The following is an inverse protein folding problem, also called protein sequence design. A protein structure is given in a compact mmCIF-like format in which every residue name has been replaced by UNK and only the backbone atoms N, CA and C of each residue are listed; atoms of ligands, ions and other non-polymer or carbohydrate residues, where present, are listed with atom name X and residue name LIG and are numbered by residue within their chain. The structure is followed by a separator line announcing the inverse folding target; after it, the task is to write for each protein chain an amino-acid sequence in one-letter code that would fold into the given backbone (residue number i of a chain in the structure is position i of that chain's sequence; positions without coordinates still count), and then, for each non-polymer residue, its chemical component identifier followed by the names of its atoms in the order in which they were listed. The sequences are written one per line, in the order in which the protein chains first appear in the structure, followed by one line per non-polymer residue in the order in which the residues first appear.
data_IF_496517597126
#
_entry.id   IF_496517597126
#
_cell.length_a   1.000
_cell.length_b   1.000
_cell.length_c   1.000
_cell.angle_alpha   90.00
_cell.angle_beta   90.00
_cell.angle_gamma   90.00
#
_symmetry.space_group_name_H-M   'P 1'
#
loop_
_entity.id
_entity.type
_entity.pdbx_description
1 polymer ?
#
# COMPACT_ATOMS: atom_id res chain seq x y z
N UNK A 1 11.29 -26.33 18.10
CA UNK A 1 11.55 -27.05 17.51
C UNK A 1 10.85 -26.45 17.54
N UNK A 2 10.85 -26.36 17.39
CA UNK A 2 10.75 -26.02 16.68
C UNK A 2 10.07 -26.50 16.90
N UNK A 3 10.93 -25.59 16.65
CA UNK A 3 10.53 -25.43 15.68
C UNK A 3 9.97 -26.24 15.98
N UNK A 4 10.38 -25.66 15.73
CA UNK A 4 10.01 -26.07 15.29
C UNK A 4 9.79 -25.58 14.87
N UNK A 5 10.23 -25.64 15.50
CA UNK A 5 10.06 -25.82 14.71
C UNK A 5 9.90 -25.63 14.42
N UNK A 6 9.99 -25.51 14.48
CA UNK A 6 9.43 -25.38 14.02
C UNK A 6 9.28 -24.66 13.60
N UNK A 7 9.47 -24.51 14.23
CA UNK A 7 9.31 -23.73 13.36
C UNK A 7 8.89 -23.85 12.81
N UNK A 8 8.63 -23.40 13.40
CA UNK A 8 8.08 -22.77 13.14
C UNK A 8 8.16 -22.27 12.69
N UNK A 9 7.97 -22.26 13.00
CA UNK A 9 7.32 -21.72 12.73
C UNK A 9 7.22 -20.93 12.55
N UNK A 10 7.52 -21.08 12.58
CA UNK A 10 7.14 -20.10 12.62
C UNK A 10 7.11 -19.85 12.40
N UNK A 11 6.92 -20.15 12.42
CA UNK A 11 7.13 -18.89 12.04
C UNK A 11 6.57 -19.21 12.14
N UNK A 12 6.96 -19.49 11.87
CA UNK A 12 6.55 -18.19 11.77
C UNK A 12 5.56 -17.86 11.73
N UNK A 13 5.99 -18.02 12.03
CA UNK A 13 5.37 -17.62 12.04
C UNK A 13 5.10 -16.86 11.60
N UNK A 14 5.74 -17.31 11.52
CA UNK A 14 5.17 -16.20 11.72
C UNK A 14 4.85 -16.11 11.42
N UNK A 15 4.83 -15.97 11.40
CA UNK A 15 4.66 -15.47 11.08
C UNK A 15 3.94 -14.59 9.72
N UNK A 16 4.10 -15.16 9.63
CA UNK A 16 3.86 -13.68 8.59
C UNK A 16 2.30 -12.56 8.93
N UNK A 17 2.60 -11.36 9.44
CA UNK A 17 1.85 -10.61 9.56
C UNK A 17 1.13 -9.73 8.97
N UNK A 18 1.48 -10.11 7.44
CA UNK A 18 1.36 -8.91 6.49
C UNK A 18 -0.70 -9.26 5.88
N UNK A 19 -0.81 -8.19 5.58
CA UNK A 19 -2.31 -8.11 5.53
C UNK A 19 -2.43 -7.30 3.86
N UNK A 20 -3.58 -7.39 3.22
CA UNK A 20 -4.10 -6.28 2.24
C UNK A 20 -4.62 -5.56 2.39
N UNK A 21 -5.07 -4.32 1.89
CA UNK A 21 -5.83 -3.14 2.29
C UNK A 21 -5.78 -2.42 1.33
N UNK A 22 -6.66 -1.52 1.19
CA UNK A 22 -6.75 -0.56 0.00
C UNK A 22 -6.22 0.57 0.49
N UNK A 23 -5.52 1.13 -0.49
CA UNK A 23 -4.72 2.33 0.01
C UNK A 23 -5.29 3.34 0.46
N UNK A 24 -6.30 3.88 0.29
CA UNK A 24 -7.11 5.21 1.14
C UNK A 24 -7.47 4.43 2.38
N UNK A 25 -7.22 3.26 2.93
CA UNK A 25 -7.47 2.89 4.07
C UNK A 25 -6.58 2.67 5.04
N UNK A 26 -5.10 3.36 4.50
CA UNK A 26 -3.96 3.13 5.34
C UNK A 26 -3.96 4.76 6.19
N UNK A 27 -3.18 4.38 7.63
CA UNK A 27 -3.89 5.66 8.61
C UNK A 27 -1.92 6.37 8.08
N UNK A 28 -2.68 8.06 9.01
CA UNK A 28 -1.11 8.32 8.84
C UNK A 28 0.27 8.09 9.31
N UNK A 29 1.02 8.12 8.42
CA UNK A 29 2.21 7.55 8.56
C UNK A 29 2.43 6.21 8.05
N UNK A 30 1.38 5.48 8.01
CA UNK A 30 1.60 3.73 7.70
C UNK A 30 2.39 4.04 6.44
N UNK A 31 3.15 2.81 6.85
CA UNK A 31 4.11 2.70 5.16
C UNK A 31 3.67 1.17 4.71
N UNK A 32 3.73 1.05 3.50
CA UNK A 32 3.16 -0.84 2.87
C UNK A 32 3.52 -0.86 1.97
N UNK A 33 3.64 -1.38 0.73
CA UNK A 33 3.92 -1.81 -0.59
C UNK A 33 3.02 -2.04 -1.36
N UNK A 34 2.60 -1.51 -2.53
CA UNK A 34 1.96 -1.80 -3.53
C UNK A 34 1.76 -3.43 -3.80
N UNK A 35 0.65 -4.03 -3.96
CA UNK A 35 0.51 -5.73 -4.35
C UNK A 35 0.25 -5.58 -5.18
N UNK A 36 -0.71 -4.73 -5.89
CA UNK A 36 -1.79 -4.91 -6.99
C UNK A 36 -2.74 -3.65 -7.58
N UNK A 37 -3.09 -3.26 -8.38
CA UNK A 37 -3.44 -1.90 -9.23
C UNK A 37 -5.00 -2.74 -9.71
N UNK A 38 -6.23 -2.67 -9.80
CA UNK A 38 -7.04 -3.08 -10.77
C UNK A 38 -7.58 -2.09 -11.56
N UNK A 39 -6.77 -0.79 -11.20
CA UNK A 39 -7.28 0.16 -12.59
C UNK A 39 -6.48 -0.21 -13.49
N UNK A 40 -7.63 0.05 -15.19
CA UNK A 40 -7.36 -0.02 -16.19
C UNK A 40 -7.51 1.42 -17.04
N UNK A 41 -7.17 0.72 -18.88
CA UNK A 41 -7.47 2.24 -19.39
C UNK A 41 -6.34 3.49 -19.11
N UNK A 42 -7.02 4.76 -18.74
CA UNK A 42 -6.61 5.71 -18.84
C UNK A 42 -5.98 6.02 -17.34
N UNK A 43 -7.04 5.25 -16.46
CA UNK A 43 -6.83 5.18 -15.36
C UNK A 43 -5.57 4.90 -14.56
N UNK A 44 -5.16 3.27 -15.06
CA UNK A 44 -4.29 2.69 -14.49
C UNK A 44 -2.88 3.12 -15.52
N UNK A 45 -3.15 4.02 -16.68
CA UNK A 45 -1.78 4.28 -17.29
C UNK A 45 -1.27 5.79 -16.60
N UNK A 46 -2.10 6.25 -16.01
CA UNK A 46 -2.04 7.78 -15.10
C UNK A 46 -1.67 7.27 -14.17
N UNK A 47 -2.27 6.05 -12.99
CA UNK A 47 -1.21 5.82 -11.72
C UNK A 47 -0.01 4.93 -12.25
N UNK A 48 0.07 4.49 -13.44
CA UNK A 48 1.62 3.40 -13.64
C UNK A 48 2.40 4.95 -14.13
N UNK A 49 2.24 6.46 -14.71
CA UNK A 49 2.69 7.32 -15.03
C UNK A 49 3.59 7.70 -13.42
N UNK A 50 2.51 7.82 -12.77
CA UNK A 50 3.06 8.64 -11.47
C UNK A 50 4.31 7.90 -10.31
N UNK A 51 4.39 6.72 -11.09
CA UNK A 51 5.60 5.71 -10.91
C UNK A 51 4.41 4.73 -9.43
N UNK A 52 3.58 4.50 -9.41
CA UNK A 52 2.87 3.60 -8.57
C UNK A 52 2.49 2.36 -9.36
N UNK A 53 3.33 1.34 -9.11
CA UNK A 53 3.26 0.24 -9.52
C UNK A 53 3.60 -1.36 -8.40
N UNK A 54 3.64 -2.18 -9.12
CA UNK A 54 3.61 -2.81 -7.63
C UNK A 54 5.12 -3.33 -7.41
N UNK A 55 5.09 -3.42 -6.03
CA UNK A 55 6.78 -3.28 -5.42
C UNK A 55 7.08 -2.23 -4.91
N UNK A 56 6.02 -1.16 -5.23
CA UNK A 56 7.00 0.45 -4.90
C UNK A 56 5.96 0.58 -3.44
N UNK A 57 6.98 0.84 -2.65
CA UNK A 57 6.76 1.46 -1.09
C UNK A 57 5.96 2.76 -0.93
N UNK A 58 5.08 2.91 -0.02
CA UNK A 58 4.07 4.36 -0.29
C UNK A 58 4.03 4.59 1.50
N UNK A 59 4.20 5.65 2.20
CA UNK A 59 3.47 5.88 2.86
C UNK A 59 2.21 7.09 3.34
N UNK A 60 1.68 6.49 3.81
CA UNK A 60 0.32 7.19 3.92
C UNK A 60 0.57 9.10 4.38
N UNK A 61 1.29 9.75 4.15
CA UNK A 61 1.78 11.25 4.26
C UNK A 61 -0.07 11.76 5.17
N UNK A 62 -0.93 11.96 4.69
CA UNK A 62 -2.20 12.65 5.04
C UNK A 62 -3.49 12.48 4.35
N UNK A 63 -4.39 12.75 4.47
CA UNK A 63 -5.49 13.25 3.75
C UNK A 63 -5.99 14.34 3.78
N UNK A 64 -6.70 14.71 3.11
CA UNK A 64 -7.45 16.37 3.09
C UNK A 64 -8.33 16.37 4.12
N UNK A 65 -9.31 17.56 4.27
CA UNK A 65 -10.34 17.66 6.18
C UNK A 65 -11.03 16.71 5.16
N UNK A 66 -11.66 16.44 4.05
CA UNK A 66 -13.03 15.89 3.39
C UNK A 66 -12.43 14.44 3.07
N UNK A 67 -10.91 14.08 3.40
CA UNK A 67 -10.53 12.82 3.25
C UNK A 67 -10.70 12.76 1.42
N UNK A 68 -10.40 13.55 1.05
CA UNK A 68 -10.49 13.88 -0.51
C UNK A 68 -9.35 14.78 -0.78
N UNK A 69 -8.17 14.80 -1.45
CA UNK A 69 -7.28 14.15 -2.10
C UNK A 69 -6.58 13.22 -0.65
N UNK A 70 -6.23 11.95 -0.88
CA UNK A 70 -5.09 11.65 0.03
C UNK A 70 -3.37 12.07 -0.36
N UNK A 71 -2.65 12.66 0.37
CA UNK A 71 -1.26 12.78 0.06
C UNK A 71 -0.33 11.47 0.27
N UNK A 72 0.83 10.93 -0.46
CA UNK A 72 1.22 9.84 -0.51
C UNK A 72 3.15 10.37 -0.28
N UNK A 73 3.55 9.75 -0.15
CA UNK A 73 5.27 9.81 0.19
C UNK A 73 5.51 9.33 -0.85
N UNK A 74 6.30 9.15 -1.88
CA UNK A 74 6.87 7.98 -2.69
C UNK A 74 8.01 8.70 -3.24
N UNK A 75 9.14 7.51 -3.08
CA UNK A 75 10.71 7.81 -3.58
C UNK A 75 10.98 9.05 -3.21
N UNK A 76 10.94 9.98 -2.00
CA UNK A 76 11.53 10.96 -1.22
C UNK A 76 10.32 12.41 -1.56
N UNK A 77 9.36 12.02 -2.88
CA UNK A 77 8.60 13.15 -2.77
C UNK A 77 6.98 12.98 -2.77
N UNK A 78 6.27 13.98 -2.79
CA UNK A 78 4.87 13.72 -2.53
C UNK A 78 4.18 13.99 -3.41
N UNK A 79 2.76 12.87 -3.51
CA UNK A 79 2.28 13.14 -4.43
C UNK A 79 0.78 13.09 -4.04
N UNK A 80 -0.16 13.49 -4.92
CA UNK A 80 -1.71 13.05 -4.28
C UNK A 80 -2.63 12.25 -5.32
N UNK A 81 -3.96 11.94 -4.40
CA UNK A 81 -4.53 10.75 -5.35
C UNK A 81 -5.85 11.49 -4.82
N UNK A 82 -6.87 11.51 -5.82
CA UNK A 82 -7.78 11.40 -5.76
C UNK A 82 -8.58 9.81 -5.43
N UNK A 83 -9.77 10.17 -4.22
CA UNK A 83 -10.13 8.51 -3.50
C UNK A 83 -10.93 7.41 -5.07
N UNK A 84 -11.11 8.58 -5.96
CA UNK A 84 -11.24 6.74 -6.83
C UNK A 84 -9.64 6.23 -7.49
N UNK A 85 -8.94 6.72 -7.39
CA UNK A 85 -7.37 6.04 -8.29
C UNK A 85 -7.74 5.51 -7.03
N UNK A 86 -7.14 5.82 -5.36
CA UNK A 86 -6.55 5.41 -4.47
C UNK A 86 -7.37 3.84 -3.63
N UNK A 87 -8.68 4.01 -4.33
CA UNK A 87 -9.50 3.05 -3.74
C UNK A 87 -9.16 1.89 -5.38
N UNK A 88 -8.09 1.69 -6.44
CA UNK A 88 -7.49 0.96 -6.92
C UNK A 88 -6.41 -0.11 -6.70
N UNK A 89 -6.06 0.60 -5.73
CA UNK A 89 -4.83 0.06 -5.18
C UNK A 89 -4.81 -0.47 -3.84
N UNK A 90 -4.12 -2.04 -4.08
CA UNK A 90 -4.07 -2.51 -3.18
C UNK A 90 -2.88 -2.79 -2.43
N UNK A 91 -2.72 -2.82 -1.10
CA UNK A 91 -1.65 -2.25 -0.49
C UNK A 91 -1.08 -3.46 0.34
N UNK A 92 0.26 -4.22 0.42
CA UNK A 92 0.43 -5.28 1.82
C UNK A 92 1.08 -3.96 2.61
N UNK A 93 0.55 -4.09 4.06
CA UNK A 93 0.85 -3.97 5.39
C UNK A 93 1.09 -4.65 6.49
N UNK A 94 1.64 -4.44 7.68
CA UNK A 94 1.98 -5.40 8.64
C UNK A 94 0.33 -5.16 9.38
#
# INVERSE_FOLDING_TARGET
MNRKANLPDSGAGEKNTLRTIVLRQMQKNQTGTIKSISATGDLGRRIRELGLIPGTVVTMHGKAPLKDPVALRVMGGTLTLRNNEADTIFMEVD
#
